data_IF_353723261175
#
_entry.id   IF_353723261175
#
_cell.length_a   1.000
_cell.length_b   1.000
_cell.length_c   1.000
_cell.angle_alpha   90.00
_cell.angle_beta   90.00
_cell.angle_gamma   90.00
#
_symmetry.space_group_name_H-M   'P 1'
#
loop_
_entity.id
_entity.type
_entity.pdbx_description
1 polymer ?
#
# COMPACT_ATOMS: atom_id res chain seq x y z
N UNK A 1 -1.77 3.32 16.29
CA UNK A 1 -3.11 2.19 16.19
C UNK A 1 -4.75 2.27 16.55
N UNK A 2 -4.77 3.72 17.08
CA UNK A 2 -5.81 4.83 17.35
C UNK A 2 -7.19 4.59 16.40
N UNK A 3 -6.31 4.69 15.17
CA UNK A 3 -7.41 4.99 14.11
C UNK A 3 -8.64 3.51 13.85
N UNK A 4 -7.77 2.46 13.84
CA UNK A 4 -8.62 1.19 13.94
C UNK A 4 -9.59 0.22 15.48
N UNK A 5 -8.93 1.61 16.90
CA UNK A 5 -9.79 1.18 17.94
C UNK A 5 -10.89 2.00 18.06
N UNK A 6 -10.92 2.87 17.52
CA UNK A 6 -12.24 4.03 17.20
C UNK A 6 -12.84 3.82 16.24
N UNK A 7 -13.00 2.97 15.21
CA UNK A 7 -14.05 2.56 14.25
C UNK A 7 -14.48 1.18 14.07
N UNK A 8 -14.01 0.17 15.30
CA UNK A 8 -14.95 -1.17 15.92
C UNK A 8 -16.30 -0.48 16.00
N UNK A 9 -16.88 -1.15 15.18
CA UNK A 9 -18.48 -0.40 15.12
C UNK A 9 -19.36 0.23 14.24
N UNK A 10 -18.29 0.90 13.38
CA UNK A 10 -18.63 2.24 12.77
C UNK A 10 -17.82 2.23 11.40
N UNK A 11 -17.35 0.97 11.43
CA UNK A 11 -17.22 0.63 9.87
C UNK A 11 -18.02 -0.37 8.94
N UNK A 12 -19.03 0.10 8.30
CA UNK A 12 -19.83 -0.64 7.50
C UNK A 12 -19.00 -1.55 6.53
N UNK A 13 -19.48 -2.52 5.73
CA UNK A 13 -18.87 -3.56 5.49
C UNK A 13 -17.71 -3.59 4.89
N UNK A 14 -16.88 -2.45 4.21
CA UNK A 14 -15.54 -1.79 3.11
C UNK A 14 -14.80 -1.31 4.01
N UNK A 15 -15.17 -1.13 5.45
CA UNK A 15 -14.14 -0.66 6.44
C UNK A 15 -12.81 -0.66 6.29
N UNK A 16 -12.71 -2.16 6.77
CA UNK A 16 -11.49 -2.92 6.68
C UNK A 16 -10.60 -2.73 4.92
N UNK A 17 -11.15 -2.80 4.15
CA UNK A 17 -11.14 -2.50 2.60
C UNK A 17 -10.48 -0.81 2.48
N UNK A 18 -11.37 0.44 2.55
CA UNK A 18 -10.90 1.27 2.78
C UNK A 18 -10.51 1.85 3.64
N UNK A 19 -10.18 1.81 4.58
CA UNK A 19 -9.63 2.56 6.08
C UNK A 19 -7.80 1.95 6.22
N UNK A 20 -7.91 0.50 5.83
CA UNK A 20 -6.83 -0.07 6.08
C UNK A 20 -5.71 -0.55 5.20
N UNK A 21 -6.34 -2.08 4.64
CA UNK A 21 -5.83 -2.32 3.19
C UNK A 21 -5.67 -1.53 2.31
N UNK A 22 -5.87 -0.52 1.44
CA UNK A 22 -6.50 0.37 0.81
C UNK A 22 -5.39 1.40 1.33
N UNK A 23 -5.13 1.87 2.15
CA UNK A 23 -3.86 3.07 3.06
C UNK A 23 -2.46 2.26 2.74
N UNK A 24 -2.63 0.87 3.26
CA UNK A 24 -1.25 0.03 3.42
C UNK A 24 -1.12 -0.44 1.93
N UNK A 25 -1.86 -0.62 0.84
CA UNK A 25 -1.67 -0.93 -0.40
C UNK A 25 -0.84 0.60 -1.34
N UNK A 26 -1.43 1.92 -0.71
CA UNK A 26 -1.27 2.88 -1.26
C UNK A 26 0.55 3.16 -0.85
N UNK A 27 0.61 3.12 0.04
CA UNK A 27 1.59 3.42 1.14
C UNK A 27 2.91 2.07 0.39
N UNK A 28 2.59 1.38 0.27
CA UNK A 28 3.26 0.26 -0.35
C UNK A 28 3.69 0.40 -2.14
N UNK A 29 2.51 0.89 -2.97
CA UNK A 29 3.25 1.58 -3.81
C UNK A 29 3.85 2.83 -4.25
N UNK A 30 3.82 3.79 -2.91
CA UNK A 30 4.38 4.86 -2.70
C UNK A 30 6.09 4.18 -2.46
N UNK A 31 6.47 3.62 -1.57
CA UNK A 31 7.72 2.71 -1.39
C UNK A 31 8.60 2.17 -2.39
N UNK A 32 8.10 1.04 -3.38
CA UNK A 32 7.95 0.60 -4.73
C UNK A 32 8.52 1.74 -5.54
N UNK A 33 8.05 2.72 -5.92
CA UNK A 33 7.91 3.60 -6.84
C UNK A 33 9.08 4.24 -6.21
N UNK A 34 9.43 4.73 -5.38
CA UNK A 34 10.79 5.02 -4.69
C UNK A 34 11.92 4.40 -4.81
N UNK A 35 11.90 3.16 -4.72
CA UNK A 35 13.02 1.71 -5.14
C UNK A 35 13.27 1.85 -6.43
N UNK A 36 12.31 1.81 -7.25
CA UNK A 36 12.36 1.70 -8.66
C UNK A 36 12.98 2.88 -9.29
N UNK A 37 12.75 4.06 -8.64
CA UNK A 37 13.57 5.60 -8.80
C UNK A 37 14.91 5.69 -8.53
N UNK A 38 15.36 4.58 -7.40
CA UNK A 38 16.52 4.90 -7.37
C UNK A 38 17.02 3.75 -7.94
N UNK A 39 17.06 2.91 -8.39
CA UNK A 39 17.07 2.27 -9.63
C UNK A 39 17.99 2.56 -10.66
N UNK A 40 16.67 3.28 -11.31
CA UNK A 40 16.99 4.04 -12.50
C UNK A 40 17.74 4.75 -12.65
N UNK A 41 18.23 5.96 -11.47
CA UNK A 41 19.44 6.73 -11.64
C UNK A 41 20.98 6.04 -11.91
N UNK A 42 20.86 4.46 -11.77
CA UNK A 42 21.83 3.88 -11.95
C UNK A 42 21.96 2.64 -12.95
N UNK A 43 21.00 2.15 -13.10
CA UNK A 43 20.54 1.34 -13.54
C UNK A 43 19.19 1.34 -14.89
N UNK A 44 18.99 0.35 -15.67
CA UNK A 44 17.57 0.43 -16.01
C UNK A 44 16.54 0.06 -15.10
N UNK A 45 15.62 1.10 -14.83
CA UNK A 45 14.34 0.79 -14.24
C UNK A 45 13.37 -0.78 -14.61
N UNK A 46 13.22 -1.03 -12.75
CA UNK A 46 12.37 -2.79 -13.26
C UNK A 46 11.06 -1.81 -13.34
N UNK A 47 9.91 -3.30 -14.44
CA UNK A 47 9.29 -2.91 -14.84
C UNK A 47 8.04 -3.57 -13.47
N UNK A 48 6.82 -3.76 -13.84
CA UNK A 48 6.02 -4.79 -12.68
C UNK A 48 5.90 -5.07 -11.29
N UNK A 49 6.28 -3.62 -11.40
CA UNK A 49 6.37 -4.25 -9.61
C UNK A 49 5.00 -3.43 -8.77
N UNK A 50 4.47 -3.07 -9.50
CA UNK A 50 3.18 -2.50 -9.25
C UNK A 50 2.19 -3.67 -8.56
N UNK A 51 2.35 -4.97 -9.09
CA UNK A 51 1.85 -6.51 -8.75
C UNK A 51 2.00 -6.44 -6.83
N UNK A 52 3.12 -6.08 -6.60
CA UNK A 52 3.82 -6.17 -5.11
C UNK A 52 3.24 -5.42 -4.20
N UNK A 53 2.27 -4.41 -4.50
CA UNK A 53 1.94 -3.55 -4.30
C UNK A 53 0.45 -4.27 -3.07
N UNK A 54 -0.12 -4.96 -3.60
CA UNK A 54 -1.28 -5.34 -2.54
C UNK A 54 -0.77 -6.50 -1.16
N UNK A 55 -1.41 -6.50 -0.10
CA UNK A 55 -1.31 -7.32 0.68
C UNK A 55 -2.17 -8.96 0.14
N UNK A 56 -1.13 -9.81 -0.20
CA UNK A 56 -1.47 -11.17 -0.15
C UNK A 56 -1.97 -11.57 1.42
N UNK A 57 -2.51 -12.86 1.08
CA UNK A 57 -2.78 -13.39 2.06
C UNK A 57 -2.10 -14.40 2.99
#
# INVERSE_FOLDING_TARGET
>A
NNRLQTTVGQGGPNFVQNAILGPLEDKRVATINRIATAIGRNAAKPQGLDALAPCSR
#
